data_IF_026952776243
#
_entry.id   IF_026952776243
#
_cell.length_a   1.000
_cell.length_b   1.000
_cell.length_c   1.000
_cell.angle_alpha   90.00
_cell.angle_beta   90.00
_cell.angle_gamma   90.00
#
_symmetry.space_group_name_H-M   'P 1'
#
loop_
_entity.id
_entity.type
_entity.pdbx_description
1 polymer ?
#
# COMPACT_ATOMS: atom_id res chain seq x y z
N UNK A 1 -9.45 -32.30 29.83
CA UNK A 1 -8.84 -32.69 28.39
C UNK A 1 -8.78 -31.07 27.77
N UNK A 2 -7.45 -30.62 26.86
CA UNK A 2 -7.48 -29.68 25.83
C UNK A 2 -6.84 -28.46 26.76
N UNK A 3 -5.11 -28.62 27.43
CA UNK A 3 -4.80 -27.66 27.49
C UNK A 3 -4.04 -27.27 26.42
N UNK A 4 -4.50 -26.67 25.49
CA UNK A 4 -3.27 -27.54 24.16
C UNK A 4 -1.90 -26.66 23.79
N UNK A 5 -1.02 -26.45 24.19
CA UNK A 5 0.14 -26.98 23.57
C UNK A 5 0.82 -25.08 22.91
N UNK A 6 0.62 -24.26 23.63
CA UNK A 6 0.73 -22.73 23.08
C UNK A 6 2.49 -22.28 23.72
N UNK A 7 3.31 -22.93 24.80
CA UNK A 7 4.15 -22.53 25.29
C UNK A 7 5.98 -23.02 24.94
N UNK A 8 5.63 -23.95 23.76
CA UNK A 8 6.90 -24.78 23.43
C UNK A 8 7.34 -24.54 21.96
N UNK A 9 6.77 -23.09 21.27
CA UNK A 9 7.54 -23.45 20.24
C UNK A 9 8.98 -22.65 20.21
N UNK A 10 9.54 -22.83 19.08
CA UNK A 10 10.71 -22.24 18.85
C UNK A 10 10.73 -20.58 18.36
N UNK A 11 11.24 -19.90 18.88
CA UNK A 11 11.47 -18.38 18.94
C UNK A 11 11.34 -18.17 17.52
N UNK A 12 12.14 -18.87 16.61
CA UNK A 12 11.89 -18.77 15.17
C UNK A 12 10.48 -18.69 14.85
N UNK A 13 9.94 -19.77 15.45
CA UNK A 13 8.61 -20.02 14.66
C UNK A 13 7.40 -19.09 14.65
N UNK A 14 7.35 -18.53 16.38
CA UNK A 14 7.05 -17.60 16.59
C UNK A 14 6.85 -16.23 15.91
N UNK A 15 8.03 -15.73 15.73
CA UNK A 15 8.84 -14.92 14.71
C UNK A 15 8.17 -15.25 13.24
N UNK A 16 8.19 -15.80 12.44
CA UNK A 16 7.58 -16.38 11.55
C UNK A 16 6.07 -16.27 11.49
N UNK A 17 5.55 -16.51 12.20
CA UNK A 17 4.16 -16.65 12.58
C UNK A 17 3.65 -15.17 12.66
N UNK A 18 4.44 -14.30 13.59
CA UNK A 18 4.27 -12.66 13.41
C UNK A 18 4.42 -12.26 11.86
N UNK A 19 5.75 -12.36 11.49
CA UNK A 19 5.80 -11.73 10.12
C UNK A 19 4.25 -12.60 8.98
N UNK A 20 3.69 -13.67 9.12
CA UNK A 20 2.63 -13.84 8.35
C UNK A 20 1.47 -13.14 8.92
N UNK A 21 1.23 -13.29 10.00
CA UNK A 21 0.01 -11.87 10.33
C UNK A 21 0.18 -11.22 10.02
N UNK A 22 1.38 -9.71 10.21
CA UNK A 22 1.87 -8.91 10.11
C UNK A 22 1.57 -8.02 7.96
N UNK A 23 1.89 -9.46 7.40
CA UNK A 23 1.86 -9.50 6.06
C UNK A 23 0.05 -9.14 5.85
N UNK A 24 -0.39 -10.42 6.19
CA UNK A 24 -2.14 -10.12 6.02
C UNK A 24 -2.78 -8.89 6.09
N UNK A 25 -2.07 -8.40 6.89
CA UNK A 25 -3.12 -6.90 7.89
C UNK A 25 -2.43 -5.96 7.10
N UNK A 26 -1.06 -5.50 6.76
CA UNK A 26 -0.74 -4.43 5.92
C UNK A 26 -1.19 -4.92 4.71
N UNK A 27 -1.45 -6.06 4.20
CA UNK A 27 -1.99 -6.19 2.96
C UNK A 27 -3.44 -5.79 2.46
N UNK A 28 -4.15 -6.05 3.49
CA UNK A 28 -5.42 -6.02 2.99
C UNK A 28 -5.86 -4.48 3.68
N UNK A 29 -4.78 -3.49 5.03
CA UNK A 29 -4.92 -2.43 4.63
C UNK A 29 -4.78 -1.85 3.91
N UNK A 30 -3.38 -1.46 3.10
CA UNK A 30 -3.25 -0.95 1.87
C UNK A 30 -4.15 -1.51 1.03
N UNK A 31 -4.70 -2.71 0.65
CA UNK A 31 -6.06 -2.55 -0.51
C UNK A 31 -6.91 -2.12 -0.07
N UNK A 32 -7.45 -1.82 0.62
CA UNK A 32 -8.76 -1.30 1.06
C UNK A 32 -8.92 0.43 1.26
N UNK A 33 -7.36 0.39 1.68
CA UNK A 33 -7.10 1.90 1.76
C UNK A 33 -6.93 2.44 0.28
N UNK A 34 -6.31 1.81 -0.89
CA UNK A 34 -6.07 2.34 -2.11
C UNK A 34 -7.25 2.72 -3.04
N UNK A 35 -7.84 1.09 -3.05
CA UNK A 35 -9.25 1.55 -3.35
C UNK A 35 -10.50 2.56 -2.58
N UNK A 36 -10.27 2.77 -1.48
CA UNK A 36 -11.61 3.29 -1.16
C UNK A 36 -10.91 4.65 -1.06
N UNK A 37 -9.69 5.56 -1.36
CA UNK A 37 -9.27 6.34 -1.49
C UNK A 37 -9.47 6.87 -2.87
N UNK A 38 -9.49 5.89 -3.92
CA UNK A 38 -9.30 5.97 -5.26
C UNK A 38 -11.07 6.39 -5.44
N UNK A 39 -11.85 5.66 -5.26
CA UNK A 39 -13.64 5.50 -5.06
C UNK A 39 -13.61 6.79 -4.64
N UNK A 40 -12.90 7.24 -3.11
CA UNK A 40 -14.00 8.56 -2.64
C UNK A 40 -13.77 9.67 -3.69
N UNK A 41 -12.17 10.09 -4.47
CA UNK A 41 -12.12 11.01 -5.83
C UNK A 41 -13.12 11.07 -6.47
N UNK A 42 -14.12 10.33 -6.84
CA UNK A 42 -15.36 10.14 -8.00
C UNK A 42 -16.29 10.96 -6.77
N UNK A 43 -16.42 11.46 -5.74
CA UNK A 43 -17.19 11.84 -5.08
C UNK A 43 -17.05 13.32 -4.72
N UNK A 44 -17.76 14.10 -4.56
CA UNK A 44 -18.19 15.70 -3.59
C UNK A 44 -18.20 15.67 -2.10
N UNK A 45 -17.01 16.31 -1.10
CA UNK A 45 -15.98 17.32 -1.58
C UNK A 45 -14.67 16.74 -2.19
N UNK A 46 -14.54 15.53 -2.12
CA UNK A 46 -13.43 14.97 -2.43
C UNK A 46 -12.65 15.13 -4.20
N UNK A 47 -13.65 15.19 -5.37
CA UNK A 47 -12.99 15.16 -6.43
C UNK A 47 -12.72 16.39 -6.55
N UNK A 48 -13.18 18.08 -5.93
CA UNK A 48 -13.06 19.09 -5.73
C UNK A 48 -11.48 19.23 -5.53
N UNK A 49 -11.54 18.48 -4.25
CA UNK A 49 -9.94 19.15 -3.32
C UNK A 49 -9.54 18.06 -4.10
N UNK A 50 -9.20 17.59 -4.93
CA UNK A 50 -8.28 16.79 -5.37
C UNK A 50 -7.85 16.98 -6.56
N UNK A 51 -8.46 17.79 -7.28
CA UNK A 51 -8.25 18.83 -8.49
C UNK A 51 -7.61 20.05 -8.64
N UNK A 52 -8.41 20.77 -7.20
CA UNK A 52 -6.71 21.64 -6.81
C UNK A 52 -5.96 21.49 -6.43
N UNK A 53 -5.73 20.50 -5.59
CA UNK A 53 -4.27 20.15 -5.25
C UNK A 53 -3.31 19.76 -6.42
N UNK A 54 -4.43 19.15 -7.60
CA UNK A 54 -3.26 18.42 -8.64
C UNK A 54 -3.34 19.86 -10.02
N UNK A 55 -3.91 20.58 -9.79
CA UNK A 55 -4.22 22.28 -10.82
C UNK A 55 -3.01 23.36 -9.71
N UNK A 56 -2.56 23.44 -8.56
CA UNK A 56 -1.78 24.35 -7.95
C UNK A 56 -0.86 23.75 -7.71
N UNK A 57 -0.16 22.15 -8.04
CA UNK A 57 0.97 21.54 -8.18
C UNK A 57 1.67 21.71 -9.32
N UNK A 58 1.10 22.05 -10.53
CA UNK A 58 1.41 21.88 -11.89
C UNK A 58 1.24 20.81 -12.83
N UNK A 59 1.14 19.65 -11.63
CA UNK A 59 1.05 18.26 -12.11
C UNK A 59 0.13 18.26 -13.45
N UNK A 60 -0.93 18.83 -13.95
CA UNK A 60 -1.63 18.85 -15.30
C UNK A 60 -2.63 17.55 -15.13
N UNK A 61 -4.05 17.59 -15.76
CA UNK A 61 -4.49 16.66 -15.63
C UNK A 61 -4.42 15.82 -16.15
N UNK A 62 -3.56 15.05 -16.95
CA UNK A 62 -3.30 13.63 -16.94
C UNK A 62 -3.11 13.13 -15.28
N UNK A 63 -2.17 13.37 -14.90
CA UNK A 63 -1.58 13.30 -13.23
C UNK A 63 -2.97 13.04 -12.58
N UNK A 64 -4.38 13.51 -12.91
CA UNK A 64 -5.29 13.74 -11.49
C UNK A 64 -5.68 12.17 -12.21
N UNK A 65 -5.97 11.80 -13.53
CA UNK A 65 -6.54 10.31 -14.03
C UNK A 65 -5.59 9.63 -13.79
N UNK A 66 -4.31 9.43 -13.96
CA UNK A 66 -3.22 9.16 -13.30
C UNK A 66 -3.14 8.06 -12.41
N UNK A 67 -3.58 9.38 -11.28
CA UNK A 67 -3.74 9.15 -10.09
C UNK A 67 -4.73 7.93 -9.62
N UNK A 68 -6.08 8.51 -9.71
CA UNK A 68 -7.08 7.92 -9.56
C UNK A 68 -6.92 6.16 -10.45
N UNK A 69 -6.86 6.45 -11.17
CA UNK A 69 -6.87 4.71 -11.94
C UNK A 69 -5.83 4.04 -11.53
N UNK A 70 -4.28 4.82 -10.95
CA UNK A 70 -3.23 4.00 -10.35
C UNK A 70 -3.90 3.88 -8.86
N UNK A 71 -4.66 4.36 -8.14
CA UNK A 71 -5.05 3.94 -7.00
C UNK A 71 -6.07 2.67 -7.00
N UNK A 72 -7.35 3.04 -7.79
CA UNK A 72 -8.43 1.72 -8.12
C UNK A 72 -7.30 0.31 -8.45
N UNK A 73 -6.39 0.73 -9.44
CA UNK A 73 -6.19 -0.70 -10.02
C UNK A 73 -5.07 -1.20 -8.81
N UNK A 74 -4.26 -0.58 -8.48
CA UNK A 74 -3.47 -1.14 -7.19
C UNK A 74 -4.26 -1.85 -6.21
N UNK A 75 -5.04 -1.26 -5.78
CA UNK A 75 -6.42 -1.83 -4.59
C UNK A 75 -7.11 -2.84 -5.21
N UNK A 76 -7.37 -3.05 -6.38
CA UNK A 76 -7.98 -4.59 -6.85
C UNK A 76 -6.89 -5.62 -7.05
N UNK A 77 -5.48 -5.10 -7.37
CA UNK A 77 -4.51 -6.23 -7.68
C UNK A 77 -4.02 -6.78 -6.61
N UNK A 78 -3.89 -5.85 -5.31
CA UNK A 78 -3.67 -6.55 -3.85
C UNK A 78 -5.04 -7.26 -3.73
N UNK A 79 -6.48 -6.62 -3.45
CA UNK A 79 -7.36 -7.81 -3.41
C UNK A 79 -7.10 -9.20 -3.92
N UNK A 80 -7.02 -8.89 -4.98
CA UNK A 80 -6.74 -10.40 -6.38
C UNK A 80 -6.07 -11.08 -6.22
N UNK A 81 -4.74 -10.63 -5.12
CA UNK A 81 -3.26 -11.63 -5.10
C UNK A 81 -3.72 -11.74 -3.50
N UNK A 82 -4.75 -11.32 -2.53
CA UNK A 82 -5.41 -12.10 -1.54
C UNK A 82 -6.18 -13.04 -1.36
N UNK A 83 -7.31 -12.56 -1.91
CA UNK A 83 -7.94 -13.34 -2.44
C UNK A 83 -8.05 -14.73 -3.23
N UNK A 84 -7.09 -14.66 -4.41
CA UNK A 84 -7.16 -15.48 -5.34
C UNK A 84 -5.54 -16.27 -4.81
N UNK A 85 -5.19 -16.28 -3.80
CA UNK A 85 -3.70 -16.47 -3.57
C UNK A 85 -2.82 -17.95 -3.48
N UNK A 86 -4.38 -19.16 -3.11
CA UNK A 86 -4.20 -20.61 -3.84
C UNK A 86 -4.03 -20.93 -5.08
N UNK A 87 -4.50 -19.82 -6.09
CA UNK A 87 -4.50 -19.85 -7.66
C UNK A 87 -3.46 -19.30 -8.39
N UNK A 88 -2.41 -18.18 -7.73
CA UNK A 88 -1.76 -17.88 -8.70
C UNK A 88 -0.42 -18.59 -7.99
N UNK A 89 0.47 -18.20 -8.81
CA UNK A 89 1.73 -18.95 -8.43
C UNK A 89 2.27 -17.86 -8.10
N UNK A 90 3.46 -18.67 -6.95
CA UNK A 90 4.49 -17.79 -6.11
C UNK A 90 4.94 -16.70 -7.03
N UNK A 91 5.58 -17.00 -8.06
CA UNK A 91 6.29 -16.20 -8.75
C UNK A 91 5.69 -14.92 -9.15
N UNK A 92 4.45 -15.29 -9.83
CA UNK A 92 3.83 -14.21 -10.26
C UNK A 92 3.17 -13.33 -9.23
N UNK A 93 2.69 -14.32 -7.74
CA UNK A 93 2.28 -13.44 -6.30
C UNK A 93 3.29 -12.16 -6.09
N UNK A 94 4.62 -12.55 -6.10
CA UNK A 94 5.93 -11.70 -5.56
C UNK A 94 5.94 -10.66 -6.55
N UNK A 95 6.24 -10.99 -7.85
CA UNK A 95 5.97 -10.15 -9.06
C UNK A 95 5.03 -8.83 -8.61
N UNK A 96 3.47 -9.37 -8.95
CA UNK A 96 2.32 -8.86 -8.72
C UNK A 96 2.44 -7.52 -7.23
N UNK A 97 2.22 -8.36 -6.06
CA UNK A 97 2.42 -7.60 -4.93
C UNK A 97 3.85 -6.59 -5.30
N UNK A 98 4.82 -6.67 -5.59
CA UNK A 98 6.28 -5.94 -5.03
C UNK A 98 5.57 -4.91 -6.12
N UNK A 99 5.02 -5.03 -7.48
CA UNK A 99 4.64 -3.77 -8.35
C UNK A 99 3.69 -3.09 -7.69
N UNK A 100 2.49 -3.79 -7.67
CA UNK A 100 1.83 -3.00 -6.34
C UNK A 100 2.41 -2.20 -5.12
N UNK A 101 3.12 -2.08 -4.59
CA UNK A 101 4.23 -1.68 -2.92
C UNK A 101 4.59 -0.69 -3.76
N UNK A 102 5.57 -1.05 -4.77
CA UNK A 102 6.26 -0.07 -5.95
C UNK A 102 5.15 1.00 -6.22
N UNK A 103 4.61 0.96 -6.80
CA UNK A 103 3.42 1.85 -7.44
C UNK A 103 2.73 2.34 -6.14
N UNK A 104 2.27 1.85 -4.78
CA UNK A 104 1.56 2.84 -4.11
C UNK A 104 2.98 4.25 -3.53
N UNK A 105 4.54 3.38 -3.47
CA UNK A 105 5.82 4.19 -2.88
C UNK A 105 5.41 5.22 -3.89
N UNK A 106 5.82 5.18 -5.32
CA UNK A 106 5.68 6.24 -6.63
C UNK A 106 4.30 7.36 -5.90
N UNK A 107 3.12 6.64 -6.14
CA UNK A 107 1.71 7.75 -5.43
C UNK A 107 2.24 8.40 -4.39
N UNK A 108 2.11 8.02 -2.96
CA UNK A 108 2.50 8.54 -1.87
C UNK A 108 3.94 9.78 -2.08
N UNK A 109 4.46 9.08 -3.07
CA UNK A 109 6.06 10.32 -2.95
C UNK A 109 5.81 11.96 -4.29
N UNK A 110 4.69 11.76 -4.71
CA UNK A 110 3.73 12.31 -5.81
C UNK A 110 2.84 13.05 -4.84
N UNK A 111 1.88 11.98 -3.60
CA UNK A 111 0.95 12.93 -2.95
C UNK A 111 1.72 13.94 -1.28
N UNK A 112 3.14 13.75 -1.78
CA UNK A 112 3.91 14.24 -0.61
C UNK A 112 4.71 15.96 -1.36
N UNK A 113 4.91 15.24 -2.52
CA UNK A 113 5.19 16.69 -3.87
C UNK A 113 4.16 17.93 -3.14
N UNK A 114 2.69 17.59 -3.57
CA UNK A 114 1.83 17.98 -3.44
C UNK A 114 1.42 18.23 -2.44
N UNK A 115 1.79 18.01 -1.25
CA UNK A 115 1.32 18.53 -0.20
C UNK A 115 2.52 19.09 0.58
N UNK A 116 4.02 19.35 0.02
CA UNK A 116 4.93 20.02 0.37
C UNK A 116 4.52 21.40 -0.78
N UNK A 117 4.07 21.64 -1.67
CA UNK A 117 3.89 22.72 -2.83
C UNK A 117 3.35 24.12 -2.16
N UNK A 118 3.97 24.69 -1.59
CA UNK A 118 3.43 26.15 -1.54
C UNK A 118 1.77 27.48 -1.76
N UNK A 119 1.48 26.68 -3.18
CA UNK A 119 0.18 26.89 -3.91
C UNK A 119 -0.84 25.91 -3.49
N UNK A 120 -0.52 24.70 -3.03
CA UNK A 120 -2.32 24.03 -2.16
C UNK A 120 -2.16 24.00 -1.30
N UNK A 121 -3.00 24.99 -0.72
CA UNK A 121 -4.07 25.45 0.38
C UNK A 121 -4.29 23.93 1.56
N UNK A 122 -3.76 24.14 2.61
CA UNK A 122 -4.47 22.89 4.03
C UNK A 122 -5.38 22.69 3.68
N UNK A 123 -6.54 23.29 3.51
CA UNK A 123 -8.41 23.42 3.34
C UNK A 123 -8.32 22.16 2.45
N UNK A 124 -7.64 21.97 1.15
CA UNK A 124 -8.21 21.00 0.23
C UNK A 124 -7.25 19.69 0.56
N UNK A 125 -6.77 19.52 1.80
CA UNK A 125 -6.29 18.25 2.06
C UNK A 125 -7.33 17.38 3.33
N UNK A 126 -7.67 16.21 2.63
CA UNK A 126 -8.79 15.48 3.67
C UNK A 126 -8.72 15.49 4.81
N UNK A 127 -7.44 15.88 5.49
CA UNK A 127 -7.47 15.76 7.09
C UNK A 127 -7.46 17.13 7.61
N UNK A 128 -7.25 18.08 6.20
CA UNK A 128 -6.72 19.59 6.78
C UNK A 128 -5.37 19.85 7.53
N UNK A 129 -4.27 19.03 7.61
CA UNK A 129 -3.09 18.67 7.64
C UNK A 129 -2.37 18.61 6.72
N UNK A 130 -1.55 19.93 6.51
CA UNK A 130 -0.37 20.25 5.97
C UNK A 130 1.05 19.68 5.67
N UNK A 131 1.40 18.98 6.79
CA UNK A 131 2.51 18.27 6.87
C UNK A 131 1.76 16.25 6.06
N UNK A 132 2.80 16.01 5.47
CA UNK A 132 2.27 14.79 4.70
C UNK A 132 2.81 13.77 5.49
N UNK A 133 1.89 13.33 6.40
CA UNK A 133 2.61 12.35 7.66
C UNK A 133 1.89 11.22 7.16
N UNK A 134 0.33 10.94 6.51
CA UNK A 134 0.18 9.99 5.92
C UNK A 134 0.27 9.55 4.74
N UNK A 135 0.96 9.86 3.82
CA UNK A 135 1.11 9.44 2.51
C UNK A 135 3.02 8.96 2.93
N UNK A 136 3.64 9.10 3.92
CA UNK A 136 4.99 8.84 4.75
C UNK A 136 4.49 7.82 4.98
N UNK A 137 3.53 7.55 5.94
CA UNK A 137 3.45 6.51 6.92
C UNK A 137 2.81 5.28 5.83
N UNK A 138 1.73 5.94 4.34
CA UNK A 138 1.92 4.89 3.84
C UNK A 138 2.76 3.90 2.87
N UNK A 139 3.88 4.80 2.48
CA UNK A 139 4.98 4.20 1.96
C UNK A 139 6.24 3.65 2.83
N UNK A 140 6.38 4.39 4.00
CA UNK A 140 6.89 2.93 4.59
C UNK A 140 6.43 1.53 5.42
N UNK A 141 5.09 1.32 5.01
CA UNK A 141 4.20 0.98 4.71
C UNK A 141 4.56 -0.53 3.80
N UNK A 142 4.29 0.33 2.63
CA UNK A 142 4.38 -0.58 1.37
C UNK A 142 6.25 -1.06 1.20
N UNK A 143 7.14 -0.19 1.73
CA UNK A 143 8.84 -0.45 2.22
C UNK A 143 9.28 -1.60 3.20
N UNK A 144 8.00 -1.91 3.98
CA UNK A 144 8.23 -3.01 4.86
C UNK A 144 7.67 -3.90 4.32
N UNK A 145 6.85 -3.53 3.74
CA UNK A 145 6.59 -5.07 3.03
C UNK A 145 7.17 -5.59 1.74
N UNK A 146 7.51 -4.55 0.96
CA UNK A 146 8.92 -5.15 -0.37
C UNK A 146 10.31 -5.74 0.85
N UNK A 147 10.30 -4.81 1.24
CA UNK A 147 11.66 -5.74 2.08
C UNK A 147 11.49 -7.14 3.31
N UNK A 148 10.30 -7.14 3.55
CA UNK A 148 10.24 -8.31 4.02
C UNK A 148 9.75 -9.61 2.99
N UNK A 149 9.26 -9.35 1.91
CA UNK A 149 8.81 -9.92 0.34
C UNK A 149 10.64 -10.58 0.07
N UNK A 150 11.66 -9.70 -0.15
CA UNK A 150 12.48 -9.94 -0.64
C UNK A 150 13.36 -10.87 0.20
N UNK A 151 13.76 -10.46 1.41
CA UNK A 151 13.84 -11.40 2.35
C UNK A 151 13.25 -12.62 2.69
N UNK A 152 11.86 -13.23 1.98
CA UNK A 152 11.16 -14.34 1.78
C UNK A 152 11.74 -14.91 0.68
N UNK A 153 12.19 -14.47 -0.15
CA UNK A 153 12.26 -15.16 -1.39
C UNK A 153 13.86 -15.79 -1.68
N UNK A 154 14.55 -14.88 -0.69
CA UNK A 154 15.96 -15.38 -0.55
C UNK A 154 16.20 -16.63 0.24
N UNK A 155 15.49 -16.73 1.40
CA UNK A 155 15.57 -18.02 1.83
C UNK A 155 14.89 -19.33 1.24
N UNK A 156 14.03 -19.14 0.67
CA UNK A 156 13.37 -20.24 -0.31
C UNK A 156 14.54 -20.54 -1.37
N UNK A 157 15.28 -19.73 -1.92
CA UNK A 157 16.16 -19.94 -2.39
C UNK A 157 17.44 -20.75 -2.08
N UNK A 158 17.82 -20.43 -0.79
CA UNK A 158 18.50 -21.07 -0.40
C UNK A 158 18.48 -22.71 0.17
N UNK A 159 17.24 -22.69 -0.02
CA UNK A 159 16.76 -24.25 0.61
C UNK A 159 16.29 -25.24 -0.62
N UNK A 160 16.87 -24.48 -2.21
CA UNK A 160 16.88 -25.29 -3.11
C UNK A 160 17.98 -26.14 -4.08
N UNK A 161 18.89 -25.93 -3.20
CA UNK A 161 20.48 -26.86 -2.94
C UNK A 161 20.55 -27.70 -2.41
#
# INVERSE_FOLDING_TARGET
MQNCKRNNLPISVIQMINQMIYYKITYWFLATCMFMFGILKFFNPFKGWYSIQIANSGLGQISQIVGVMGEIAVGVILFLCLIYRQKISNKAYILLTNFAFFTIIVMMMTSVYVHLHPDVPADVLPLKIKPPYIPIFFSLLALSNIYWSTLRTADNTGRKV
#
